data_IF_650794477879
#
_entry.id   IF_650794477879
#
_cell.length_a   1.000
_cell.length_b   1.000
_cell.length_c   1.000
_cell.angle_alpha   90.00
_cell.angle_beta   90.00
_cell.angle_gamma   90.00
#
_symmetry.space_group_name_H-M   'P 1'
#
loop_
_entity.id
_entity.type
_entity.pdbx_description
1 polymer ?
#
# COMPACT_ATOMS: atom_id res chain seq x y z
N UNK A 1 19.54 -14.64 -22.15
CA UNK A 1 18.55 -14.62 -21.46
C UNK A 1 17.82 -13.46 -22.04
N UNK A 2 16.13 -13.21 -22.38
CA UNK A 2 15.43 -12.23 -22.16
C UNK A 2 15.35 -11.13 -21.07
N UNK A 3 15.08 -10.06 -22.02
CA UNK A 3 14.86 -8.94 -20.56
C UNK A 3 13.98 -9.22 -19.62
N UNK A 4 12.48 -10.40 -19.98
CA UNK A 4 11.89 -9.94 -19.23
C UNK A 4 12.28 -11.67 -18.64
N UNK A 5 13.34 -11.81 -18.56
CA UNK A 5 13.45 -12.74 -17.35
C UNK A 5 15.01 -12.10 -16.60
N UNK A 6 15.46 -11.33 -16.97
CA UNK A 6 16.98 -11.04 -16.25
C UNK A 6 16.32 -9.61 -15.30
N UNK A 7 15.15 -9.07 -15.94
CA UNK A 7 14.84 -7.57 -14.89
C UNK A 7 14.24 -8.39 -13.78
N UNK A 8 13.29 -9.01 -13.88
CA UNK A 8 12.72 -9.92 -12.61
C UNK A 8 13.41 -10.39 -11.79
N UNK A 9 14.28 -11.09 -12.55
CA UNK A 9 15.85 -12.05 -11.61
C UNK A 9 16.25 -11.22 -10.71
N UNK A 10 16.94 -9.74 -11.11
CA UNK A 10 17.88 -8.68 -10.61
C UNK A 10 16.88 -8.15 -9.68
N UNK A 11 15.49 -7.54 -10.01
CA UNK A 11 14.99 -7.05 -9.18
C UNK A 11 13.99 -7.77 -8.13
N UNK A 12 13.79 -9.30 -8.01
CA UNK A 12 14.12 -10.11 -6.79
C UNK A 12 15.38 -10.02 -5.95
N UNK A 13 16.34 -10.46 -6.30
CA UNK A 13 17.85 -10.62 -5.77
C UNK A 13 17.63 -9.55 -5.14
N UNK A 14 17.79 -8.42 -5.93
CA UNK A 14 18.02 -6.62 -4.97
C UNK A 14 17.13 -6.54 -3.78
N UNK A 15 15.36 -7.20 -4.25
CA UNK A 15 14.51 -6.69 -3.20
C UNK A 15 14.73 -7.94 -1.91
N UNK A 16 15.44 -8.62 -1.88
CA UNK A 16 15.98 -9.67 -0.70
C UNK A 16 17.21 -9.50 0.16
N UNK A 17 18.11 -8.89 -1.12
CA UNK A 17 19.38 -7.88 -0.28
C UNK A 17 18.76 -6.94 0.65
N UNK A 18 18.04 -5.63 0.31
CA UNK A 18 17.18 -5.31 1.02
C UNK A 18 16.11 -5.72 2.51
N UNK A 19 15.18 -6.25 1.87
CA UNK A 19 15.10 -7.24 2.85
C UNK A 19 15.67 -7.70 4.04
N UNK A 20 16.89 -8.50 3.67
CA UNK A 20 17.62 -8.88 4.89
C UNK A 20 18.51 -7.72 5.63
N UNK A 21 18.87 -6.58 5.04
CA UNK A 21 19.56 -5.84 5.52
C UNK A 21 18.70 -5.31 6.67
N UNK A 22 16.88 -4.82 6.24
CA UNK A 22 15.78 -4.70 7.06
C UNK A 22 16.07 -5.30 8.22
N UNK A 23 15.70 -6.22 8.38
CA UNK A 23 15.71 -7.41 9.22
C UNK A 23 16.80 -7.37 10.03
N UNK A 24 18.28 -7.25 9.23
CA UNK A 24 19.18 -7.07 9.89
C UNK A 24 19.38 -5.89 11.20
N UNK A 25 18.52 -4.66 10.81
CA UNK A 25 18.91 -3.46 11.13
C UNK A 25 17.81 -3.59 12.21
N UNK A 26 16.21 -4.19 12.30
CA UNK A 26 15.14 -4.65 13.15
C UNK A 26 15.94 -5.49 14.21
N UNK A 27 16.50 -6.49 13.48
CA UNK A 27 16.92 -7.19 14.92
C UNK A 27 17.89 -6.68 16.31
N UNK A 28 18.44 -5.35 15.93
CA UNK A 28 19.21 -4.58 16.88
C UNK A 28 18.29 -3.39 17.05
N UNK A 29 17.09 -3.01 16.78
CA UNK A 29 16.41 -1.90 16.99
C UNK A 29 14.89 -1.77 17.31
N UNK A 30 14.84 -2.83 16.89
CA UNK A 30 13.35 -3.66 17.47
C UNK A 30 12.02 -2.25 16.94
N UNK A 31 12.36 -1.97 15.50
CA UNK A 31 11.00 -1.15 15.43
C UNK A 31 10.53 -1.33 14.62
N UNK A 32 9.16 -1.86 14.96
CA UNK A 32 7.74 -2.32 14.11
C UNK A 32 7.95 -2.13 12.82
N UNK A 33 7.91 -0.98 12.46
CA UNK A 33 8.04 -0.26 11.19
C UNK A 33 8.58 -1.39 10.26
N UNK A 34 10.08 -1.10 10.66
CA UNK A 34 11.23 -1.79 9.68
C UNK A 34 10.82 -3.40 9.70
N UNK A 35 10.44 -3.92 10.70
CA UNK A 35 9.70 -5.11 10.38
C UNK A 35 8.83 -5.34 8.92
N UNK A 36 7.19 -4.17 9.28
CA UNK A 36 6.47 -4.46 8.33
C UNK A 36 6.91 -4.31 6.88
N UNK A 37 7.88 -3.36 6.95
CA UNK A 37 9.07 -3.24 5.59
C UNK A 37 9.64 -4.26 5.06
N UNK A 38 10.59 -5.14 5.85
CA UNK A 38 10.97 -6.31 5.68
C UNK A 38 10.05 -7.29 5.18
N UNK A 39 8.56 -7.26 5.64
CA UNK A 39 7.86 -8.00 5.17
C UNK A 39 7.29 -7.53 3.62
N UNK A 40 7.03 -6.19 3.25
CA UNK A 40 6.84 -5.79 2.23
C UNK A 40 7.62 -6.13 1.29
N UNK A 41 8.99 -6.07 1.80
CA UNK A 41 10.11 -6.43 0.60
C UNK A 41 10.07 -8.12 -0.11
N UNK A 42 10.31 -8.69 1.44
CA UNK A 42 10.22 -10.13 1.07
C UNK A 42 8.63 -10.48 0.17
N UNK A 43 8.10 -9.74 0.01
CA UNK A 43 6.05 -10.07 -0.75
C UNK A 43 7.14 -9.06 -2.17
N UNK A 44 7.58 -8.26 -2.34
CA UNK A 44 8.31 -7.57 -3.51
C UNK A 44 9.46 -8.88 -4.32
N UNK A 45 10.06 -9.34 -3.50
CA UNK A 45 11.24 -10.13 -3.92
C UNK A 45 10.39 -11.66 -4.44
N UNK A 46 9.67 -12.07 -3.56
CA UNK A 46 8.55 -13.60 -4.39
C UNK A 46 7.91 -13.05 -5.27
N UNK A 47 7.08 -12.07 -5.45
CA UNK A 47 6.33 -11.66 -6.69
C UNK A 47 7.59 -11.49 -7.99
N UNK A 48 8.49 -10.81 -7.63
CA UNK A 48 9.45 -10.56 -8.67
C UNK A 48 9.78 -12.09 -9.20
N UNK A 49 10.61 -13.31 -8.02
CA UNK A 49 10.87 -14.15 -8.13
C UNK A 49 10.01 -15.15 -9.12
N UNK A 50 8.63 -15.09 -8.94
CA UNK A 50 7.63 -15.73 -9.20
C UNK A 50 7.54 -15.62 -11.49
N UNK A 51 7.79 -13.82 -11.15
CA UNK A 51 7.50 -13.48 -12.46
C UNK A 51 9.26 -14.43 -13.49
N UNK A 52 10.27 -13.77 -12.37
CA UNK A 52 10.87 -14.42 -13.12
C UNK A 52 10.63 -16.12 -13.29
N UNK A 53 10.42 -16.84 -12.62
CA UNK A 53 10.28 -18.48 -12.49
C UNK A 53 9.42 -18.83 -13.92
N UNK A 54 8.20 -17.93 -13.91
CA UNK A 54 7.12 -18.54 -15.05
C UNK A 54 7.89 -17.65 -16.42
N UNK A 55 8.41 -16.28 -16.61
CA UNK A 55 9.13 -16.61 -17.86
C UNK A 55 10.61 -17.34 -18.48
N UNK A 56 11.28 -17.84 -17.52
CA UNK A 56 11.87 -18.56 -17.81
C UNK A 56 11.90 -20.03 -18.13
N UNK A 57 11.33 -20.79 -16.85
CA UNK A 57 10.35 -21.98 -17.08
C UNK A 57 9.38 -22.42 -17.00
N UNK A 58 8.05 -21.42 -17.94
CA UNK A 58 6.99 -21.53 -18.05
C UNK A 58 5.95 -21.44 -16.70
N UNK A 59 4.89 -20.78 -17.58
CA UNK A 59 3.71 -20.59 -15.98
C UNK A 59 2.36 -21.81 -15.64
N UNK A 60 2.26 -22.02 -14.38
CA UNK A 60 1.60 -23.01 -14.09
C UNK A 60 0.59 -22.17 -12.88
N UNK A 61 -0.23 -22.68 -12.93
CA UNK A 61 -1.50 -22.24 -11.92
C UNK A 61 -1.02 -21.31 -10.40
N UNK A 62 -0.13 -22.59 -9.82
CA UNK A 62 0.20 -22.02 -8.26
C UNK A 62 1.00 -20.70 -8.53
N UNK A 63 2.33 -20.71 -9.20
CA UNK A 63 2.99 -19.87 -9.44
C UNK A 63 2.16 -18.53 -10.01
N UNK A 64 0.93 -18.66 -11.40
CA UNK A 64 -0.25 -17.66 -11.28
C UNK A 64 -0.65 -16.76 -9.85
N UNK A 65 -1.27 -17.97 -9.06
CA UNK A 65 -1.64 -17.59 -7.95
C UNK A 65 -0.89 -16.88 -7.01
N UNK A 66 0.10 -17.17 -7.11
CA UNK A 66 1.59 -16.57 -6.00
C UNK A 66 1.63 -15.33 -6.57
N UNK A 67 2.12 -15.13 -8.00
CA UNK A 67 2.85 -14.04 -8.22
C UNK A 67 1.40 -12.83 -8.68
N UNK A 68 -0.17 -13.04 -8.92
CA UNK A 68 -1.23 -12.42 -8.43
C UNK A 68 -1.47 -12.03 -7.22
N UNK A 69 -1.39 -12.59 -6.30
CA UNK A 69 -1.72 -12.67 -4.44
C UNK A 69 -0.42 -11.66 -4.28
N UNK A 70 0.47 -12.04 -4.10
CA UNK A 70 1.76 -11.18 -4.16
C UNK A 70 1.43 -9.86 -4.60
N UNK A 71 1.91 -9.68 -5.74
CA UNK A 71 2.36 -8.87 -6.52
C UNK A 71 0.91 -7.66 -6.47
N UNK A 72 -0.15 -8.24 -6.57
CA UNK A 72 -1.44 -7.22 -6.88
C UNK A 72 -1.81 -6.28 -5.41
N UNK A 73 -1.97 -7.87 -4.37
CA UNK A 73 -2.21 -7.37 -3.33
C UNK A 73 -1.31 -6.96 -2.02
N UNK A 74 0.04 -7.48 -1.98
CA UNK A 74 0.50 -7.36 -0.54
C UNK A 74 1.73 -6.66 -0.73
N UNK A 75 2.55 -6.51 -2.17
CA UNK A 75 3.29 -5.63 -2.22
C UNK A 75 3.01 -4.20 -2.06
N UNK A 76 2.31 -3.70 -2.49
CA UNK A 76 1.80 -2.06 -2.33
C UNK A 76 1.44 -1.60 -0.80
N UNK A 77 0.90 -2.67 -0.23
CA UNK A 77 -0.42 -2.81 1.19
C UNK A 77 0.88 -2.81 2.39
N UNK A 78 1.70 -3.72 2.29
CA UNK A 78 2.51 -3.94 2.93
C UNK A 78 3.60 -3.05 3.49
N UNK A 79 4.02 -2.10 2.19
CA UNK A 79 5.39 -1.23 2.21
C UNK A 79 4.75 0.06 2.61
N UNK A 80 3.48 0.88 2.07
CA UNK A 80 2.78 1.61 2.60
C UNK A 80 2.24 1.46 4.63
N UNK A 81 1.80 0.49 5.12
CA UNK A 81 1.77 0.14 5.92
C UNK A 81 3.17 -0.03 7.07
N UNK A 82 4.17 -0.14 6.45
CA UNK A 82 5.52 0.00 7.34
C UNK A 82 5.68 1.80 7.48
N UNK A 83 4.99 2.34 6.67
CA UNK A 83 4.94 4.10 6.16
C UNK A 83 3.93 4.63 7.47
N UNK A 84 2.74 3.38 7.45
CA UNK A 84 1.70 4.12 8.37
C UNK A 84 2.32 3.37 9.90
N UNK A 85 2.71 2.74 10.33
CA UNK A 85 3.25 2.57 11.69
C UNK A 85 4.49 3.41 12.12
N UNK A 86 5.32 4.08 10.63
CA UNK A 86 6.29 4.82 11.22
C UNK A 86 5.45 6.35 11.48
N UNK A 87 4.36 6.78 11.03
CA UNK A 87 3.59 8.01 11.40
C UNK A 87 2.70 7.57 12.11
N UNK A 88 2.45 6.34 12.57
CA UNK A 88 1.05 6.10 13.74
C UNK A 88 0.72 7.90 14.84
N UNK A 89 2.16 7.85 15.46
CA UNK A 89 1.68 8.88 15.67
C UNK A 89 1.29 10.54 16.03
N UNK A 90 1.76 10.64 14.46
CA UNK A 90 1.28 11.50 14.21
C UNK A 90 0.20 12.40 13.55
N UNK A 91 -0.44 13.42 13.22
CA UNK A 91 -1.88 13.44 12.37
C UNK A 91 -1.36 13.08 11.01
N UNK A 92 -0.49 12.00 10.87
CA UNK A 92 -0.38 11.24 9.45
C UNK A 92 -1.62 10.30 9.07
N UNK A 93 -2.57 10.31 10.17
CA UNK A 93 -3.80 9.48 10.32
C UNK A 93 -4.66 9.96 9.24
N UNK A 94 -5.12 10.86 9.13
CA UNK A 94 -6.10 11.54 8.83
C UNK A 94 -5.96 12.15 7.18
N UNK A 95 -4.74 11.82 6.61
CA UNK A 95 -4.12 11.10 5.11
C UNK A 95 -4.09 9.70 4.96
N UNK A 96 -4.04 8.56 5.59
CA UNK A 96 -4.33 7.45 5.76
C UNK A 96 -6.09 7.46 5.38
N UNK A 97 -6.90 7.54 6.81
CA UNK A 97 -8.08 7.83 6.54
C UNK A 97 -8.81 8.47 5.12
N UNK A 98 -8.08 9.77 4.39
CA UNK A 98 -8.38 9.68 3.09
C UNK A 98 -7.93 8.77 1.85
N UNK A 99 -7.16 8.19 2.26
CA UNK A 99 -6.51 7.00 1.39
C UNK A 99 -7.65 6.13 1.27
N UNK A 100 -8.14 5.22 2.20
CA UNK A 100 -9.33 4.63 2.47
C UNK A 100 -10.73 5.01 1.84
N UNK A 101 -11.09 6.62 1.83
CA UNK A 101 -12.21 6.63 1.24
C UNK A 101 -11.36 6.91 -0.62
N UNK A 102 -10.36 7.45 -0.85
CA UNK A 102 -10.01 6.96 -2.23
C UNK A 102 -10.08 5.28 -2.91
N UNK A 103 -9.58 4.65 -2.12
CA UNK A 103 -10.12 3.37 -1.98
C UNK A 103 -11.49 2.96 -2.02
N UNK A 104 -12.43 3.10 -1.53
CA UNK A 104 -14.08 3.69 -1.35
C UNK A 104 -14.82 3.97 -3.11
N UNK A 105 -13.97 4.91 -3.26
CA UNK A 105 -14.46 5.84 -4.34
C UNK A 105 -13.95 4.82 -5.77
N UNK A 106 -12.77 4.32 -5.46
CA UNK A 106 -12.25 3.35 -6.84
C UNK A 106 -13.27 2.24 -6.72
N UNK A 107 -13.77 1.64 -5.76
CA UNK A 107 -14.62 0.65 -5.31
C UNK A 107 -16.26 0.46 -5.97
N UNK A 108 -16.87 1.99 -6.09
CA UNK A 108 -17.54 2.94 -6.99
C UNK A 108 -17.65 3.11 -8.16
N UNK A 109 -16.62 3.83 -8.42
CA UNK A 109 -16.40 3.95 -9.89
C UNK A 109 -16.22 2.51 -10.74
N UNK A 110 -15.85 1.58 -10.32
CA UNK A 110 -15.80 0.57 -11.22
C UNK A 110 -16.74 -0.19 -11.22
N UNK A 111 -17.61 -0.25 -10.60
CA UNK A 111 -18.96 -0.54 -10.08
C UNK A 111 -19.68 -1.21 -11.54
N UNK A 112 -19.71 -0.50 -12.52
CA UNK A 112 -20.25 -1.00 -13.73
C UNK A 112 -19.30 -1.67 -15.03
N UNK A 113 -18.47 -2.19 -14.52
CA UNK A 113 -17.32 -3.22 -15.08
C UNK A 113 -17.56 -4.63 -14.60
N UNK A 114 -18.24 -4.77 -13.85
CA UNK A 114 -18.67 -5.92 -13.50
C UNK A 114 -20.62 -6.26 -12.84
N UNK A 115 -21.01 -6.35 -13.42
CA UNK A 115 -22.28 -5.65 -12.71
C UNK A 115 -22.98 -7.07 -11.94
N UNK A 116 -22.31 -8.13 -12.28
CA UNK A 116 -23.08 -9.60 -11.05
C UNK A 116 -22.29 -9.48 -10.37
N UNK A 117 -20.72 -8.97 -9.56
CA UNK A 117 -20.51 -8.53 -8.63
C UNK A 117 -20.75 -7.40 -7.16
N UNK A 118 -21.99 -6.68 -7.57
CA UNK A 118 -22.94 -5.73 -6.90
C UNK A 118 -22.63 -6.24 -5.50
N UNK A 119 -22.87 -6.91 -4.69
CA UNK A 119 -22.42 -7.27 -3.27
C UNK A 119 -20.80 -7.48 -3.01
N UNK A 120 -19.89 -7.58 -3.79
CA UNK A 120 -18.69 -7.41 -3.44
C UNK A 120 -17.87 -5.92 -3.65
N UNK A 121 -18.59 -4.98 -4.40
CA UNK A 121 -18.29 -3.65 -4.47
C UNK A 121 -19.03 -2.73 -2.83
N UNK A 122 -19.99 -2.93 -2.56
CA UNK A 122 -20.67 -3.11 -1.16
C UNK A 122 -20.35 -3.44 0.10
N UNK A 123 -19.76 -4.47 -0.04
CA UNK A 123 -18.67 -5.14 1.02
C UNK A 123 -17.33 -4.18 1.35
N UNK A 124 -16.51 -4.08 -0.17
CA UNK A 124 -15.60 -3.24 -0.15
C UNK A 124 -15.64 -1.77 0.51
N UNK A 125 -16.62 -1.07 -0.51
CA UNK A 125 -17.03 0.26 0.07
C UNK A 125 -17.62 0.44 1.62
N UNK A 126 -18.14 -0.12 1.70
CA UNK A 126 -18.38 0.00 3.39
C UNK A 126 -17.53 -0.53 4.34
N UNK A 127 -16.17 -1.71 3.69
CA UNK A 127 -15.14 -1.66 4.50
C UNK A 127 -14.40 -0.37 4.58
N UNK A 128 -14.10 0.02 3.68
CA UNK A 128 -12.95 1.18 3.47
C UNK A 128 -13.75 2.58 3.96
N UNK A 129 -15.41 2.61 4.30
CA UNK A 129 -15.65 3.67 4.85
C UNK A 129 -15.45 3.63 5.86
N UNK A 130 -15.80 2.44 6.54
CA UNK A 130 -15.75 2.32 7.96
C UNK A 130 -14.46 2.13 9.09
N UNK A 131 -13.01 1.89 7.57
CA UNK A 131 -11.86 2.05 8.31
C UNK A 131 -11.85 3.31 8.02
N UNK A 132 -11.90 4.55 7.00
CA UNK A 132 -11.59 5.85 7.31
C UNK A 132 -12.09 6.30 8.01
N UNK A 133 -13.42 6.26 8.71
CA UNK A 133 -14.13 6.48 10.10
C UNK A 133 -13.24 6.39 11.07
N UNK A 134 -12.78 4.97 11.18
CA UNK A 134 -12.18 5.00 12.44
C UNK A 134 -10.81 5.12 13.00
N UNK A 135 -10.29 5.17 11.39
CA UNK A 135 -8.36 6.00 11.73
C UNK A 135 -9.05 7.29 11.72
N UNK A 136 -9.43 7.82 10.82
CA UNK A 136 -10.13 9.58 11.61
C UNK A 136 -10.29 9.65 12.95
N UNK A 137 -11.20 8.71 13.36
CA UNK A 137 -11.55 8.92 15.18
C UNK A 137 -10.26 8.62 15.92
N UNK A 138 -9.53 7.43 15.65
CA UNK A 138 -8.49 7.25 15.83
C UNK A 138 -7.62 8.20 16.12
N UNK A 139 -7.26 8.92 14.66
CA UNK A 139 -5.93 10.02 14.84
C UNK A 139 -6.10 11.14 15.77
N UNK A 140 -8.11 11.37 15.74
CA UNK A 140 -8.21 12.51 17.00
C UNK A 140 -8.37 12.60 18.58
N UNK A 141 -8.61 11.17 18.94
CA UNK A 141 -8.97 10.37 20.13
C UNK A 141 -7.54 9.78 20.56
N UNK A 142 -6.89 9.08 19.80
CA UNK A 142 -5.89 8.40 20.37
C UNK A 142 -4.77 8.22 19.03
N UNK A 143 -4.21 8.59 18.58
CA UNK A 143 -2.71 8.31 17.64
C UNK A 143 -2.40 6.61 17.60
N UNK A 144 -2.00 6.15 19.29
CA UNK A 144 -1.31 5.18 19.07
C UNK A 144 -2.34 3.64 18.53
N UNK A 145 -3.82 4.01 18.41
CA UNK A 145 -4.41 3.05 17.63
C UNK A 145 -4.68 3.14 16.33
N UNK A 146 -3.97 4.06 15.31
CA UNK A 146 -3.63 4.27 14.13
C UNK A 146 -3.07 2.86 13.01
N UNK A 147 -2.10 2.06 13.94
CA UNK A 147 -1.13 1.75 13.32
C UNK A 147 -1.91 -0.01 13.63
N UNK A 148 -2.31 -0.08 14.32
CA UNK A 148 -2.94 -1.81 14.78
C UNK A 148 -4.80 -1.48 14.13
N UNK A 149 -5.45 -0.40 13.76
CA UNK A 149 -6.92 -0.32 13.01
C UNK A 149 -5.91 -0.69 11.59
N UNK A 150 -5.09 0.09 11.02
CA UNK A 150 -5.03 -0.19 9.78
C UNK A 150 -3.90 -2.21 9.52
N UNK A 151 -3.36 -1.81 10.35
CA UNK A 151 -2.37 -3.29 10.52
C UNK A 151 -3.68 -4.29 9.90
N UNK A 152 -4.84 -4.22 11.31
CA UNK A 152 -5.78 -5.27 11.23
C UNK A 152 -6.75 -5.61 10.32
N UNK A 153 -7.07 -4.14 9.65
CA UNK A 153 -7.89 -4.28 8.33
C UNK A 153 -7.37 -4.48 6.96
N UNK A 154 -5.53 -4.77 6.95
CA UNK A 154 -4.70 -4.81 6.09
C UNK A 154 -4.92 -6.78 6.21
N UNK A 155 -4.64 -7.16 7.64
CA UNK A 155 -4.71 -8.63 8.11
C UNK A 155 -5.58 -9.04 7.32
N UNK A 156 -6.93 -8.76 8.09
CA UNK A 156 -8.55 -9.32 7.42
C UNK A 156 -8.23 -9.22 6.21
N UNK A 157 -7.97 -8.47 5.75
CA UNK A 157 -8.26 -8.17 3.87
C UNK A 157 -7.35 -9.36 2.74
N UNK A 158 -6.27 -9.58 3.83
CA UNK A 158 -5.19 -10.40 3.19
C UNK A 158 -5.21 -11.79 3.15
N UNK A 159 -6.05 -11.80 4.38
CA UNK A 159 -6.57 -13.75 4.53
C UNK A 159 -7.72 -13.71 3.44
N UNK A 160 -8.80 -12.51 3.56
CA UNK A 160 -9.84 -12.89 2.53
C UNK A 160 -9.37 -12.82 1.19
N UNK A 161 -8.37 -11.91 0.70
CA UNK A 161 -7.95 -12.21 -0.62
C UNK A 161 -6.93 -13.05 -0.91
N UNK A 162 -6.42 -13.80 -0.54
CA UNK A 162 -5.71 -15.68 -0.11
C UNK A 162 -6.54 -16.27 -0.48
N UNK A 163 -7.78 -16.05 0.32
CA UNK A 163 -8.43 -17.14 0.50
C UNK A 163 -9.24 -16.99 -0.70
N UNK A 164 -9.77 -15.90 -1.49
CA UNK A 164 -10.57 -15.62 -3.01
C UNK A 164 -9.19 -16.68 -3.85
N UNK A 165 -8.44 -15.73 -3.95
CA UNK A 165 -7.32 -16.27 -5.05
C UNK A 165 -7.10 -17.53 -4.85
N UNK A 166 -6.88 -18.18 -4.03
CA UNK A 166 -6.66 -19.76 -3.91
C UNK A 166 -7.69 -20.50 -4.18
N UNK A 167 -9.21 -19.88 -4.32
CA UNK A 167 -10.34 -20.19 -4.76
C UNK A 167 -10.86 -20.49 -6.37
N UNK A 168 -10.02 -19.24 -6.69
CA UNK A 168 -10.20 -18.89 -8.02
C UNK A 168 -10.17 -19.71 -9.42
N UNK A 169 -11.46 -20.10 -10.34
CA UNK A 169 -10.72 -20.93 -11.66
C UNK A 169 -10.13 -19.82 -12.42
N UNK A 170 -9.17 -20.12 -12.55
CA UNK A 170 -8.21 -19.18 -13.71
C UNK A 170 -8.52 -19.86 -15.14
N UNK A 171 -8.59 -18.65 -15.73
CA UNK A 171 -8.36 -18.84 -17.36
C UNK A 171 -7.40 -18.56 -17.79
N UNK A 172 -6.47 -19.71 -18.11
CA UNK A 172 -5.08 -19.98 -18.64
C UNK A 172 -4.99 -19.95 -19.89
N UNK A 173 -6.34 -19.15 -20.65
CA UNK A 173 -5.77 -19.47 -22.37
C UNK A 173 -4.93 -18.59 -22.78
N UNK A 174 -3.97 -18.06 -22.46
CA UNK A 174 -3.04 -17.18 -23.02
C UNK A 174 -1.31 -17.72 -22.67
N UNK A 175 -1.57 -18.53 -21.45
CA UNK A 175 -0.51 -19.16 -21.19
C UNK A 175 0.94 -17.79 -20.62
N UNK A 176 0.24 -16.93 -20.56
CA UNK A 176 0.71 -15.44 -20.33
C UNK A 176 0.19 -14.94 -18.56
N UNK A 177 0.64 -14.60 -17.95
CA UNK A 177 -0.25 -13.56 -16.80
C UNK A 177 -0.88 -12.26 -16.74
N UNK A 178 -2.07 -12.50 -17.42
CA UNK A 178 -3.16 -11.12 -17.43
C UNK A 178 -3.92 -11.00 -16.17
N UNK A 179 -4.33 -10.31 -15.77
CA UNK A 179 -5.07 -9.63 -14.60
C UNK A 179 -6.20 -10.11 -15.09
N UNK A 180 -6.38 -10.06 -16.56
CA UNK A 180 -8.36 -10.78 -16.94
C UNK A 180 -8.73 -12.03 -16.44
N UNK A 181 -7.70 -13.07 -16.38
CA UNK A 181 -7.58 -14.38 -15.84
C UNK A 181 -8.11 -14.79 -14.88
N UNK A 182 -8.06 -13.57 -14.03
CA UNK A 182 -8.57 -13.76 -12.34
C UNK A 182 -10.19 -13.15 -12.38
N UNK A 183 -11.22 -13.72 -11.65
CA UNK A 183 -12.56 -13.00 -11.53
C UNK A 183 -12.37 -11.64 -11.07
N UNK A 184 -13.60 -10.80 -11.49
CA UNK A 184 -13.92 -9.44 -11.00
C UNK A 184 -13.93 -9.04 -9.80
N UNK A 185 -14.96 -9.94 -8.84
CA UNK A 185 -14.54 -9.92 -7.77
C UNK A 185 -13.83 -9.61 -6.84
N UNK A 186 -12.42 -10.51 -7.30
CA UNK A 186 -11.10 -10.59 -6.77
C UNK A 186 -10.14 -9.04 -6.92
N UNK A 187 -10.62 -8.56 -8.43
CA UNK A 187 -9.75 -7.41 -8.83
C UNK A 187 -10.18 -6.30 -8.32
N UNK A 188 -11.77 -6.12 -7.79
CA UNK A 188 -12.13 -5.35 -7.00
C UNK A 188 -11.27 -4.77 -5.54
N UNK A 189 -11.46 -6.37 -5.06
CA UNK A 189 -10.31 -6.07 -3.61
C UNK A 189 -8.88 -5.61 -4.09
N UNK A 190 -8.21 -5.95 -5.07
CA UNK A 190 -7.07 -5.22 -5.31
C UNK A 190 -7.00 -3.58 -5.11
N UNK A 191 -7.43 -3.59 -6.06
CA UNK A 191 -7.48 -1.63 -5.89
C UNK A 191 -7.13 -1.19 -4.63
N UNK A 192 -8.17 -0.85 -3.75
CA UNK A 192 -8.15 -0.62 -2.03
C UNK A 192 -6.56 -0.65 -1.43
N UNK A 193 -5.85 -2.08 -1.51
CA UNK A 193 -4.58 -2.58 -1.21
C UNK A 193 -3.95 -1.69 -1.97
N UNK A 194 -3.59 -1.29 -3.40
CA UNK A 194 -2.54 -0.61 -3.49
C UNK A 194 -2.77 0.91 -3.76
N UNK A 195 -3.93 1.18 -3.98
CA UNK A 195 -4.61 2.97 -3.18
C UNK A 195 -3.79 3.44 -2.53
N UNK A 196 -3.79 2.53 -1.37
CA UNK A 196 -3.58 3.26 0.27
C UNK A 196 -1.92 2.69 0.73
N UNK A 197 -1.65 2.02 -0.18
CA UNK A 197 -0.23 1.42 0.54
C UNK A 197 0.07 2.65 -0.60
N UNK A 198 0.21 2.91 -2.16
CA UNK A 198 0.93 4.18 -2.73
C UNK A 198 0.56 5.22 -2.35
N UNK A 199 -0.85 5.48 -1.90
CA UNK A 199 -0.89 6.96 -0.82
C UNK A 199 0.12 6.92 0.24
N UNK A 200 -0.29 5.90 1.03
CA UNK A 200 0.85 6.12 2.35
C UNK A 200 2.24 6.05 1.98
N UNK A 201 3.11 5.83 0.64
CA UNK A 201 4.58 5.79 0.78
C UNK A 201 4.57 6.87 0.24
N UNK A 202 4.13 7.89 -1.08
CA UNK A 202 4.04 9.04 -2.34
C UNK A 202 3.99 9.86 -0.77
N UNK A 203 3.08 9.95 0.03
CA UNK A 203 2.63 11.22 1.16
C UNK A 203 3.21 11.37 1.96
N UNK A 204 3.87 9.34 2.56
CA UNK A 204 4.53 9.48 3.80
C UNK A 204 6.11 10.07 3.30
N UNK A 205 6.43 9.73 1.76
CA UNK A 205 7.92 10.42 1.65
C UNK A 205 7.85 11.75 1.80
N UNK A 206 7.27 12.28 0.72
CA UNK A 206 6.90 13.53 0.66
C UNK A 206 6.90 14.66 2.33
N UNK A 207 6.20 13.77 3.41
CA UNK A 207 6.04 14.40 4.39
C UNK A 207 7.33 14.07 5.20
N UNK A 208 8.00 13.07 5.10
CA UNK A 208 9.43 12.95 5.32
C UNK A 208 10.48 14.01 4.99
N UNK A 209 10.59 13.85 3.58
CA UNK A 209 11.05 15.00 3.23
C UNK A 209 11.14 16.12 3.61
N UNK A 210 9.90 16.36 3.71
CA UNK A 210 9.62 18.59 4.14
C UNK A 210 9.65 17.93 5.59
N UNK A 211 9.52 17.35 6.53
CA UNK A 211 10.33 16.94 8.22
C UNK A 211 11.49 17.23 7.95
N UNK A 212 12.60 16.54 7.70
CA UNK A 212 13.69 16.79 7.66
C UNK A 212 14.75 17.44 6.31
N UNK A 213 14.18 17.71 6.04
CA UNK A 213 14.75 19.25 5.07
C UNK A 213 15.38 20.47 6.08
N UNK A 214 16.57 20.60 5.83
CA UNK A 214 17.12 21.98 6.55
C UNK A 214 16.40 23.30 6.16
N UNK A 215 15.13 23.49 6.93
CA UNK A 215 14.32 24.96 6.81
C UNK A 215 15.60 25.92 6.66
N UNK A 216 15.76 26.67 6.11
CA UNK A 216 15.94 28.34 6.36
C UNK A 216 15.19 28.36 5.92
N UNK A 217 14.77 29.01 7.16
CA UNK A 217 13.60 30.14 8.15
C UNK A 217 13.64 31.68 7.50
N UNK A 218 13.19 31.78 6.21
CA UNK A 218 13.10 33.30 5.23
C UNK A 218 11.89 33.77 6.04
N UNK A 219 10.83 33.00 6.42
CA UNK A 219 9.61 33.87 6.94
C UNK A 219 9.57 32.87 8.96
N UNK A 220 9.96 34.50 9.31
CA UNK A 220 9.80 34.29 10.89
C UNK A 220 8.28 33.56 11.25
N UNK A 221 8.05 33.30 12.55
CA UNK A 221 6.91 32.76 13.20
C UNK A 221 5.95 34.50 13.65
N UNK A 222 5.27 34.52 12.98
CA UNK A 222 4.47 35.46 13.51
C UNK A 222 2.83 35.22 13.69
N UNK A 223 2.25 35.73 14.78
CA UNK A 223 1.10 35.74 15.26
C UNK A 223 -0.16 36.12 14.07
N UNK A 224 -0.44 35.30 13.57
CA UNK A 224 -1.27 35.46 12.27
C UNK A 224 -2.84 35.26 12.25
N UNK A 225 -4.02 35.71 12.34
CA UNK A 225 -5.25 35.16 12.49
C UNK A 225 -5.22 34.14 11.63
N UNK A 226 -6.41 32.93 11.95
CA UNK A 226 -6.19 31.98 11.88
C UNK A 226 -6.33 31.43 9.93
N UNK A 227 -7.19 31.85 9.74
CA UNK A 227 -7.15 31.61 7.84
C UNK A 227 -5.62 32.66 7.65
N UNK A 228 -5.24 33.36 7.86
CA UNK A 228 -3.86 34.22 7.37
C UNK A 228 -2.91 33.08 7.65
N UNK A 229 -2.68 32.17 8.68
CA UNK A 229 -2.04 31.50 9.32
C UNK A 229 -1.85 30.35 8.37
N UNK A 230 -3.19 29.83 7.89
CA UNK A 230 -3.31 28.43 7.46
C UNK A 230 -2.63 28.55 5.93
N UNK A 231 -2.92 29.98 4.99
CA UNK A 231 -2.45 31.02 3.95
C UNK A 231 -0.73 31.12 3.74
N UNK A 232 -1.10 31.21 5.03
CA UNK A 232 0.90 32.06 5.12
C UNK A 232 1.52 30.12 5.59
N UNK A 233 0.91 29.08 6.38
CA UNK A 233 1.35 28.11 6.31
C UNK A 233 1.74 27.55 4.86
N UNK A 234 0.70 27.38 4.16
CA UNK A 234 0.80 26.81 2.68
C UNK A 234 1.98 27.55 1.52
N UNK A 235 1.70 28.75 1.95
CA UNK A 235 2.73 29.92 0.94
C UNK A 235 4.23 29.58 2.17
N UNK A 236 4.27 29.35 3.12
CA UNK A 236 5.71 28.94 3.94
C UNK A 236 5.97 27.45 3.66
N UNK A 237 5.20 26.26 3.55
CA UNK A 237 5.57 25.25 2.77
C UNK A 237 6.59 25.34 1.49
N UNK A 238 5.58 26.21 0.45
CA UNK A 238 5.63 25.85 -1.18
C UNK A 238 7.01 26.94 -1.08
N UNK A 239 6.98 28.05 -0.22
CA UNK A 239 8.24 28.74 -0.37
C UNK A 239 9.82 28.43 0.46
N UNK A 240 9.52 27.25 1.44
CA UNK A 240 10.46 26.75 1.75
C UNK A 240 10.73 25.50 1.21
N UNK A 241 10.25 25.15 0.06
CA UNK A 241 9.79 23.51 -0.47
C UNK A 241 10.85 24.07 -1.76
N UNK A 242 11.68 25.32 -2.09
CA UNK A 242 12.41 25.55 -3.03
C UNK A 242 13.72 26.36 -2.61
#
# INVERSE_FOLDING_TARGET
MTPNVVLPLLSSVVSFVFAAAVLAQWSRRHRGFQLVWAVGLLWYGISAGTEFLGSAFGWNEALYRTWYLIGAFFVAAYLGAGTIVLLARTRFGYFVAVSFLFGALYAFAIRGRYPEDTTAFAVVLVACIAAAVAIAIATWRARALVAPIALTVLGVGSVIAAALVLRATLDATTGVPVGTAIPGNIRILAGPFNIIGAFALVVGAIFSAYVFMPKQRVLGRRSLPPVVAQIYGALAVAVNFI
#
